data_IF_571510460462
#
_entry.id   IF_571510460462
#
_cell.length_a   1.000
_cell.length_b   1.000
_cell.length_c   1.000
_cell.angle_alpha   90.00
_cell.angle_beta   90.00
_cell.angle_gamma   90.00
#
_symmetry.space_group_name_H-M   'P 1'
#
loop_
_entity.id
_entity.type
_entity.pdbx_description
1 polymer ?
#
# COMPACT_ATOMS: atom_id res chain seq x y z
N UNK A 1 36.84 4.42 -10.71
CA UNK A 1 35.21 4.78 -10.44
C UNK A 1 34.34 4.10 -10.48
N UNK A 2 33.99 3.21 -11.07
CA UNK A 2 32.76 2.75 -11.71
C UNK A 2 32.31 1.78 -10.59
N UNK A 3 33.00 1.22 -9.50
CA UNK A 3 33.04 0.28 -8.32
C UNK A 3 32.35 1.28 -7.00
N UNK A 4 32.61 2.05 -7.22
CA UNK A 4 31.89 2.83 -5.96
C UNK A 4 30.73 3.51 -6.80
N UNK A 5 29.80 3.59 -7.74
CA UNK A 5 28.97 4.29 -8.05
C UNK A 5 27.91 2.85 -7.73
N UNK A 6 28.22 1.94 -8.14
CA UNK A 6 27.14 0.45 -7.78
C UNK A 6 26.80 0.57 -6.21
N UNK A 7 28.58 0.74 -5.67
CA UNK A 7 27.72 0.83 -4.16
C UNK A 7 26.83 2.11 -3.73
N UNK A 8 26.96 2.94 -4.52
CA UNK A 8 26.48 4.35 -3.61
C UNK A 8 24.94 4.02 -4.34
N UNK A 9 24.56 3.41 -5.53
CA UNK A 9 23.39 3.15 -5.77
C UNK A 9 22.62 2.05 -5.18
N UNK A 10 23.31 1.51 -4.31
CA UNK A 10 22.20 -0.12 -3.44
C UNK A 10 21.68 -1.09 -5.04
N UNK A 11 22.27 -1.14 -6.08
CA UNK A 11 22.19 -2.04 -6.66
C UNK A 11 22.80 -3.08 -6.74
N UNK A 12 21.36 -3.64 -5.76
CA UNK A 12 21.25 -5.58 -5.25
C UNK A 12 21.04 -5.96 -7.01
N UNK A 13 21.84 -6.50 -7.42
CA UNK A 13 22.24 -7.53 -8.88
C UNK A 13 20.43 -8.02 -8.47
N UNK A 14 19.45 -8.24 -8.64
CA UNK A 14 18.29 -9.39 -8.36
C UNK A 14 18.86 -11.09 -9.29
N UNK A 15 19.16 -11.88 -9.04
CA UNK A 15 19.76 -12.78 -10.13
C UNK A 15 18.63 -13.29 -10.79
N UNK A 16 18.80 -12.75 -11.85
CA UNK A 16 17.83 -13.26 -13.19
C UNK A 16 17.12 -14.59 -12.76
N UNK A 17 17.07 -15.45 -12.38
CA UNK A 17 15.93 -16.51 -12.27
C UNK A 17 15.55 -17.19 -13.78
N UNK A 18 15.83 -18.43 -14.56
CA UNK A 18 15.07 -18.99 -15.09
C UNK A 18 13.86 -19.23 -15.52
N UNK A 19 13.01 -19.24 -16.36
CA UNK A 19 11.35 -19.72 -16.43
C UNK A 19 11.22 -20.80 -15.52
N UNK A 20 11.49 -22.03 -16.08
CA UNK A 20 11.83 -23.19 -15.30
C UNK A 20 12.10 -22.96 -13.32
N UNK A 21 12.87 -22.53 -13.02
CA UNK A 21 12.72 -22.14 -12.00
C UNK A 21 12.02 -21.26 -11.25
N UNK A 22 11.39 -20.09 -12.13
CA UNK A 22 10.31 -19.43 -11.65
C UNK A 22 9.09 -20.40 -11.21
N UNK A 23 8.94 -21.65 -12.27
CA UNK A 23 7.81 -22.12 -12.09
C UNK A 23 7.60 -23.18 -10.79
N UNK A 24 8.61 -23.83 -10.58
CA UNK A 24 8.98 -24.63 -9.83
C UNK A 24 9.12 -24.05 -8.35
N UNK A 25 9.38 -22.04 -8.28
CA UNK A 25 9.08 -21.78 -7.08
C UNK A 25 7.83 -21.20 -6.63
N UNK A 26 7.35 -20.98 -7.68
CA UNK A 26 5.85 -20.38 -8.01
C UNK A 26 4.68 -21.90 -7.75
N UNK A 27 5.17 -23.34 -8.17
CA UNK A 27 4.74 -24.53 -7.50
C UNK A 27 5.08 -25.00 -6.08
N UNK A 28 5.91 -24.91 -5.84
CA UNK A 28 6.93 -25.06 -4.24
C UNK A 28 5.51 -24.03 -3.17
N UNK A 29 5.88 -22.21 -3.34
CA UNK A 29 5.06 -21.64 -2.33
C UNK A 29 4.13 -20.32 -3.55
N UNK A 30 3.34 -21.06 -3.56
CA UNK A 30 2.51 -20.19 -5.00
C UNK A 30 1.79 -18.63 -4.22
N UNK A 31 2.00 -18.44 -2.55
CA UNK A 31 1.25 -17.13 -2.42
C UNK A 31 1.81 -16.02 -2.70
N UNK A 32 3.31 -15.51 -2.74
CA UNK A 32 4.22 -14.54 -2.77
C UNK A 32 3.85 -14.27 -4.14
N UNK A 33 3.46 -15.49 -5.75
CA UNK A 33 3.75 -15.01 -6.69
C UNK A 33 2.43 -15.18 -7.08
N UNK A 34 0.95 -14.75 -6.45
CA UNK A 34 -0.75 -14.72 -6.89
C UNK A 34 -0.88 -13.83 -6.17
N UNK A 35 -0.08 -12.97 -5.55
CA UNK A 35 -0.50 -11.49 -4.84
C UNK A 35 -1.06 -10.53 -5.88
N UNK A 36 -1.99 -9.80 -6.11
CA UNK A 36 -2.46 -8.92 -7.08
C UNK A 36 -1.70 -7.02 -5.77
N UNK A 37 -1.86 -6.42 -6.86
CA UNK A 37 -1.33 -5.11 -6.06
C UNK A 37 -2.54 -4.24 -5.03
N UNK A 38 -3.92 -4.96 -5.20
CA UNK A 38 -4.89 -4.41 -4.28
C UNK A 38 -4.46 -5.45 -3.02
N UNK A 39 -3.61 -6.66 -2.92
CA UNK A 39 -2.91 -7.11 -1.79
C UNK A 39 -2.44 -6.23 -1.23
N UNK A 40 -1.44 -5.87 -1.50
CA UNK A 40 0.32 -5.83 -1.47
C UNK A 40 -0.38 -4.17 -0.72
N UNK A 41 -1.29 -3.15 -1.07
CA UNK A 41 -2.05 -2.26 -0.85
C UNK A 41 -2.93 -2.11 0.46
N UNK A 42 -3.62 -3.16 0.36
CA UNK A 42 -4.29 -3.75 2.07
C UNK A 42 -3.31 -4.03 2.79
N UNK A 43 -2.86 -4.62 2.77
CA UNK A 43 -1.48 -5.26 3.56
C UNK A 43 -0.93 -4.38 4.66
N UNK A 44 -0.17 -3.47 3.06
CA UNK A 44 0.45 -2.09 3.73
C UNK A 44 -0.21 -1.63 5.15
N UNK A 45 -1.52 -1.26 4.42
CA UNK A 45 -2.40 -0.63 5.59
C UNK A 45 -2.73 -1.41 7.00
N UNK A 46 -2.56 -2.75 6.62
CA UNK A 46 -3.04 -3.83 7.95
C UNK A 46 -2.13 -3.39 8.57
N UNK A 47 -0.90 -3.29 8.02
CA UNK A 47 0.54 -3.38 8.87
C UNK A 47 0.83 -2.39 10.24
N UNK A 48 -0.32 -0.79 9.77
CA UNK A 48 -0.35 0.13 10.89
C UNK A 48 -1.27 -0.17 11.93
N UNK A 49 -2.02 -0.89 11.58
CA UNK A 49 -3.25 -1.25 12.75
C UNK A 49 -4.21 0.19 12.50
N UNK A 50 -5.49 -0.05 13.00
CA UNK A 50 -6.63 0.71 13.12
C UNK A 50 -6.91 0.41 14.48
N UNK A 51 -7.91 1.70 14.72
CA UNK A 51 -8.63 1.94 16.28
C UNK A 51 -9.71 2.36 15.74
N UNK A 52 -11.20 1.97 16.55
CA UNK A 52 -12.33 2.60 16.15
C UNK A 52 -12.10 3.75 17.31
N UNK A 53 -12.96 4.95 16.89
CA UNK A 53 -13.06 6.63 17.39
C UNK A 53 -14.38 6.86 17.45
N UNK A 54 -15.07 7.42 18.30
CA UNK A 54 -16.41 7.94 18.33
C UNK A 54 -16.27 9.27 17.29
N UNK A 55 -17.30 9.58 16.68
CA UNK A 55 -17.74 10.92 15.64
C UNK A 55 -19.28 11.13 15.82
N UNK A 56 -19.62 12.19 15.92
CA UNK A 56 -20.64 12.51 16.53
C UNK A 56 -21.82 11.18 16.38
N UNK A 57 -21.38 10.77 17.58
CA UNK A 57 -22.04 9.47 18.18
C UNK A 57 -22.02 8.43 17.48
N UNK A 58 -21.41 8.29 16.34
CA UNK A 58 -21.03 6.85 15.79
C UNK A 58 -19.30 6.37 15.50
N UNK A 59 -19.58 4.88 15.98
CA UNK A 59 -17.89 4.09 15.89
C UNK A 59 -17.47 4.56 14.55
N UNK A 60 -16.19 5.40 14.20
CA UNK A 60 -15.68 5.29 12.87
C UNK A 60 -14.31 4.81 13.12
N UNK A 61 -13.83 3.93 11.96
CA UNK A 61 -12.41 3.44 11.84
C UNK A 61 -11.88 4.14 11.71
N UNK A 62 -10.97 4.24 12.42
CA UNK A 62 -9.29 5.20 11.99
C UNK A 62 -8.32 4.27 11.80
N UNK A 63 -7.58 4.72 11.02
CA UNK A 63 -6.41 3.34 10.73
C UNK A 63 -4.81 4.50 10.84
N UNK A 64 -4.52 3.85 11.35
CA UNK A 64 -3.29 4.55 11.95
C UNK A 64 -2.42 4.76 10.80
N UNK A 65 -2.36 4.49 9.46
CA UNK A 65 -1.31 5.02 8.78
C UNK A 65 -1.88 6.06 7.90
N UNK A 66 -2.77 6.91 8.18
CA UNK A 66 -3.23 8.19 7.20
C UNK A 66 -2.58 8.94 8.91
N UNK A 67 -2.32 8.78 10.00
CA UNK A 67 -1.75 9.61 11.00
C UNK A 67 -0.33 9.93 10.79
N UNK A 68 0.34 9.63 9.16
CA UNK A 68 1.75 9.99 8.72
C UNK A 68 2.33 9.49 9.57
N UNK A 69 2.89 8.20 9.88
CA UNK A 69 3.98 7.98 10.96
C UNK A 69 5.23 8.09 10.21
N UNK A 70 5.15 8.78 8.66
CA UNK A 70 6.59 8.63 8.11
C UNK A 70 7.53 9.86 7.93
N UNK A 71 6.66 11.01 8.51
CA UNK A 71 6.78 12.38 8.56
C UNK A 71 6.21 13.20 9.82
N UNK A 72 6.47 12.19 11.09
CA UNK A 72 6.03 13.01 12.02
C UNK A 72 4.15 13.08 12.50
N UNK A 73 3.66 12.91 11.72
CA UNK A 73 1.94 13.87 11.07
C UNK A 73 2.16 15.18 10.92
N UNK A 74 3.36 15.44 9.65
CA UNK A 74 3.23 16.40 9.10
C UNK A 74 1.83 16.73 8.05
N UNK A 75 1.48 15.42 7.30
CA UNK A 75 0.19 15.06 6.68
C UNK A 75 -0.60 14.40 6.72
N UNK A 76 -0.70 13.93 8.33
CA UNK A 76 -1.65 13.41 8.69
C UNK A 76 -3.49 14.01 8.81
N UNK A 77 -4.21 13.30 8.55
CA UNK A 77 -5.63 13.46 8.12
C UNK A 77 -6.63 13.50 9.51
N UNK A 78 -7.52 14.06 9.21
CA UNK A 78 -8.31 14.40 10.37
C UNK A 78 -9.66 14.48 10.15
N UNK A 79 -10.69 14.00 10.43
CA UNK A 79 -11.91 13.91 9.84
C UNK A 79 -12.55 13.56 8.54
N UNK A 80 -11.62 12.89 8.19
CA UNK A 80 -11.91 12.40 7.01
C UNK A 80 -11.87 10.40 7.17
N UNK A 81 -12.25 10.18 8.58
CA UNK A 81 -12.49 8.71 8.64
C UNK A 81 -13.32 8.00 7.62
N UNK A 82 -14.64 8.49 6.90
CA UNK A 82 -15.52 7.65 6.45
C UNK A 82 -15.29 7.71 4.96
N UNK A 83 -14.47 8.48 4.31
CA UNK A 83 -13.66 8.81 3.09
C UNK A 83 -13.11 7.73 2.51
N UNK A 84 -11.89 7.73 4.03
CA UNK A 84 -10.79 6.92 4.06
C UNK A 84 -11.61 5.70 4.00
N UNK A 85 -12.81 5.17 4.99
CA UNK A 85 -13.00 3.40 4.84
C UNK A 85 -13.40 3.81 3.58
N UNK A 86 -14.31 4.32 2.73
CA UNK A 86 -14.77 3.91 1.00
C UNK A 86 -13.93 3.91 0.43
N UNK A 87 -12.42 4.17 0.47
CA UNK A 87 -11.54 4.05 -0.50
C UNK A 87 -11.10 2.83 -0.13
N UNK A 88 -10.82 2.27 0.88
CA UNK A 88 -10.41 1.08 1.27
C UNK A 88 -11.43 -0.46 1.30
N UNK A 89 -12.81 0.18 1.26
CA UNK A 89 -13.89 -0.29 0.82
C UNK A 89 -13.84 -0.86 -0.56
N UNK A 90 -13.71 0.18 -1.66
CA UNK A 90 -13.52 0.37 -2.87
C UNK A 90 -12.14 -1.35 -2.78
N UNK A 91 -10.70 -1.11 -2.82
CA UNK A 91 -9.56 -1.45 -3.11
C UNK A 91 -10.48 -2.93 -2.43
N UNK A 92 -10.79 -2.98 -1.17
CA UNK A 92 -11.29 -4.35 -0.85
C UNK A 92 -12.05 -5.39 -1.77
N UNK A 93 -13.14 -4.37 -2.41
CA UNK A 93 -14.35 -4.86 -3.51
C UNK A 93 -13.30 -5.34 -4.52
N UNK A 94 -12.02 -4.82 -4.72
CA UNK A 94 -11.33 -4.92 -6.48
C UNK A 94 -10.87 -6.09 -6.10
N UNK A 95 -10.30 -6.08 -5.06
CA UNK A 95 -9.28 -7.62 -4.41
C UNK A 95 -10.33 -9.19 -4.49
N UNK A 96 -11.40 -8.99 -4.61
CA UNK A 96 -12.77 -9.97 -4.24
C UNK A 96 -13.07 -9.72 -6.20
N UNK A 97 -12.49 -9.31 -7.01
CA UNK A 97 -13.31 -9.12 -8.22
C UNK A 97 -14.51 -8.88 -8.49
N UNK A 98 -15.13 -8.07 -7.38
CA UNK A 98 -16.55 -7.33 -7.75
C UNK A 98 -16.42 -6.01 -7.12
N UNK A 99 -15.02 -5.63 -7.16
CA UNK A 99 -15.21 -4.20 -7.58
C UNK A 99 -15.47 -3.45 -8.74
N UNK A 100 -15.43 -1.96 -8.95
CA UNK A 100 -15.82 -1.20 -10.18
C UNK A 100 -14.56 -1.48 -10.55
N UNK A 101 -15.01 -1.43 -12.39
CA UNK A 101 -13.45 -1.40 -13.66
C UNK A 101 -13.38 -0.28 -13.94
N UNK A 102 -13.13 0.75 -12.84
CA UNK A 102 -13.00 2.59 -13.05
C UNK A 102 -12.21 2.41 -12.10
N UNK A 103 -11.53 3.86 -12.04
CA UNK A 103 -10.71 4.60 -11.24
C UNK A 103 -11.33 5.12 -9.99
N UNK A 104 -10.80 5.34 -8.59
CA UNK A 104 -11.74 6.73 -7.52
C UNK A 104 -11.36 7.86 -8.35
N UNK A 105 -12.18 8.67 -7.99
CA UNK A 105 -12.14 10.04 -7.95
C UNK A 105 -12.40 10.68 -6.64
N UNK A 106 -11.39 11.37 -5.97
CA UNK A 106 -11.51 12.09 -4.81
C UNK A 106 -12.37 13.58 -5.03
N UNK A 107 -13.16 13.85 -4.55
CA UNK A 107 -13.97 14.79 -5.13
C UNK A 107 -14.00 15.85 -3.44
N UNK A 108 -13.97 16.68 -3.07
CA UNK A 108 -14.03 17.82 -2.03
C UNK A 108 -13.75 19.22 -2.17
N UNK A 109 -13.67 20.08 -1.47
CA UNK A 109 -13.06 21.74 -1.12
C UNK A 109 -12.02 21.23 -1.16
N UNK A 110 -11.31 22.90 -1.45
CA UNK A 110 -9.82 23.13 -1.26
C UNK A 110 -9.00 22.34 0.15
N UNK A 111 -7.51 21.88 0.45
CA UNK A 111 -7.42 21.83 1.81
C UNK A 111 -7.88 20.60 2.23
N UNK A 112 -8.71 19.89 1.85
CA UNK A 112 -9.74 18.52 2.64
C UNK A 112 -8.77 17.24 2.20
N UNK A 113 -7.22 17.77 2.01
CA UNK A 113 -6.52 16.38 2.49
C UNK A 113 -6.47 14.82 1.32
N UNK A 114 -7.42 15.40 0.33
CA UNK A 114 -7.41 14.69 -0.81
C UNK A 114 -5.97 13.80 -1.05
N UNK A 115 -5.08 14.63 -1.79
CA UNK A 115 -3.45 14.98 -1.96
C UNK A 115 -2.85 13.99 -0.89
N UNK A 116 -3.03 14.45 0.31
CA UNK A 116 -2.37 13.62 1.31
C UNK A 116 -3.03 11.89 1.25
N UNK A 117 -4.18 11.45 1.28
CA UNK A 117 -4.81 10.09 1.51
C UNK A 117 -3.90 9.69 -0.02
N UNK A 118 -3.54 10.05 -1.03
CA UNK A 118 -2.73 9.11 -1.80
C UNK A 118 -1.41 9.24 -1.67
N UNK A 119 -0.73 10.29 -1.46
CA UNK A 119 0.76 10.54 -0.79
C UNK A 119 0.51 9.40 0.52
N UNK A 120 -0.16 9.27 1.83
CA UNK A 120 0.42 8.38 2.83
C UNK A 120 -0.03 6.86 1.94
N UNK A 121 -1.15 6.51 1.34
CA UNK A 121 -1.21 5.07 0.53
C UNK A 121 0.19 4.97 -0.29
N UNK A 122 0.71 5.76 -1.05
CA UNK A 122 2.37 5.76 -1.39
C UNK A 122 3.11 4.94 -1.03
N UNK A 123 3.40 6.46 0.12
CA UNK A 123 4.69 6.13 1.56
C UNK A 123 3.58 5.08 2.07
N UNK A 124 2.72 4.05 2.56
CA UNK A 124 3.01 2.95 3.03
C UNK A 124 3.07 1.94 2.03
N UNK A 125 2.93 1.51 0.97
CA UNK A 125 2.85 0.72 0.55
C UNK A 125 4.92 0.84 -0.36
N UNK A 126 5.05 1.78 -0.49
CA UNK A 126 6.88 2.05 -0.12
C UNK A 126 7.46 1.39 0.83
N UNK A 127 7.20 1.67 1.48
CA UNK A 127 7.98 1.07 3.28
C UNK A 127 7.21 -0.54 3.49
N UNK A 128 6.16 -0.59 3.10
CA UNK A 128 5.70 -2.44 3.25
C UNK A 128 6.88 -3.01 2.34
N UNK A 129 6.65 -2.25 0.99
CA UNK A 129 7.68 -3.29 0.08
C UNK A 129 9.23 -3.23 1.06
N UNK A 130 9.95 -2.06 1.42
CA UNK A 130 11.00 -2.01 1.35
C UNK A 130 11.37 -3.25 2.49
N UNK A 131 10.26 -3.47 3.34
CA UNK A 131 10.61 -4.06 4.56
C UNK A 131 10.68 -5.65 4.24
N UNK A 132 10.64 -6.00 2.77
CA UNK A 132 11.30 -7.15 2.31
C UNK A 132 10.19 -8.36 2.50
N UNK A 133 8.67 -8.41 3.04
CA UNK A 133 8.11 -9.27 3.12
C UNK A 133 7.25 -9.47 1.89
N UNK A 134 7.38 -8.93 0.60
CA UNK A 134 7.30 -9.39 -0.31
C UNK A 134 8.26 -9.45 -1.66
N UNK A 135 7.62 -10.56 -2.15
CA UNK A 135 8.42 -10.60 -3.61
C UNK A 135 7.67 -10.02 -4.83
N UNK A 136 8.35 -8.80 -5.16
CA UNK A 136 7.86 -8.22 -6.63
C UNK A 136 8.25 -8.97 -7.24
N UNK A 137 7.40 -9.16 -8.76
CA UNK A 137 7.99 -9.57 -9.92
C UNK A 137 8.14 -8.47 -10.84
N UNK A 138 8.65 -8.06 -11.58
CA UNK A 138 8.84 -7.37 -12.71
C UNK A 138 8.90 -7.88 -13.98
N UNK A 139 8.26 -7.63 -15.17
CA UNK A 139 8.68 -8.12 -16.73
C UNK A 139 9.64 -7.34 -16.84
#
# INVERSE_FOLDING_TARGET
MKKKIKELLSYKHKRDISFSDYLEDMMKNPQPHLKLSTDIILDAIKSYGWKIKMRNGQPVISYNVFKDPFSRGLNAIHGQENCIKSVIDIIYSINKETGPNRGIVLVGPPASGKTNICDLLTKAVEEYVKNGNIKLYTK
#
